data_IF_025987908790
#
_entry.id   IF_025987908790
#
_cell.length_a   1.000
_cell.length_b   1.000
_cell.length_c   1.000
_cell.angle_alpha   90.00
_cell.angle_beta   90.00
_cell.angle_gamma   90.00
#
_symmetry.space_group_name_H-M   'P 1'
#
loop_
_entity.id
_entity.type
_entity.pdbx_description
1 polymer ?
#
# COMPACT_ATOMS: atom_id res chain seq x y z
N UNK A 1 -13.38 2.00 13.56
CA UNK A 1 -12.97 1.88 12.78
C UNK A 1 -11.41 2.35 12.05
N UNK A 2 -11.02 1.78 11.27
CA UNK A 2 -9.45 1.67 11.36
C UNK A 2 -9.02 2.37 9.84
N UNK A 3 -7.78 3.05 9.60
CA UNK A 3 -7.18 2.84 8.31
C UNK A 3 -6.47 1.89 7.97
N UNK A 4 -6.29 1.62 6.43
CA UNK A 4 -5.26 0.74 6.22
C UNK A 4 -5.05 0.88 4.66
N UNK A 5 -3.95 -0.11 4.22
CA UNK A 5 -3.30 0.33 2.78
C UNK A 5 -4.71 -0.06 1.93
N UNK A 6 -4.81 0.14 1.09
CA UNK A 6 -5.64 -0.35 -0.20
C UNK A 6 -5.21 -1.06 -1.16
N UNK A 7 -4.92 -2.31 -0.55
CA UNK A 7 -3.62 -2.95 -1.65
C UNK A 7 -4.20 -3.80 -3.24
N UNK A 8 -5.89 -3.02 -3.27
CA UNK A 8 -6.47 -3.29 -4.55
C UNK A 8 -5.77 -2.54 -5.19
N UNK A 9 -5.90 -1.01 -5.05
CA UNK A 9 -5.50 0.05 -5.31
C UNK A 9 -4.22 0.16 -5.55
N UNK A 10 -3.08 -0.57 -4.75
CA UNK A 10 -1.83 -0.25 -5.24
C UNK A 10 -1.31 -1.02 -6.34
N UNK A 11 -2.09 -2.50 -6.63
CA UNK A 11 -2.01 -3.51 -7.32
C UNK A 11 -2.43 -2.77 -8.80
N UNK A 12 -3.81 -1.99 -8.94
CA UNK A 12 -4.11 -1.53 -9.73
C UNK A 12 -2.86 -0.21 -10.18
N UNK A 13 -2.24 0.04 -9.47
CA UNK A 13 -1.38 1.30 -10.06
C UNK A 13 0.18 0.82 -10.32
N UNK A 14 0.38 -0.44 -9.61
CA UNK A 14 1.62 -0.71 -10.18
C UNK A 14 1.18 -1.27 -11.55
N UNK A 15 -0.03 -1.77 -12.06
CA UNK A 15 -0.20 -2.65 -13.21
C UNK A 15 -0.21 -1.10 -13.94
N UNK A 16 -0.64 -0.32 -13.87
CA UNK A 16 -0.37 0.76 -14.84
C UNK A 16 1.04 1.23 -14.81
N UNK A 17 1.73 1.10 -14.57
CA UNK A 17 3.30 1.32 -14.21
C UNK A 17 4.00 0.35 -15.03
N UNK A 18 3.51 -1.18 -15.09
CA UNK A 18 3.98 -2.12 -16.04
C UNK A 18 4.58 -3.28 -14.57
N UNK A 19 4.83 -2.48 -13.52
CA UNK A 19 5.28 -3.28 -12.36
C UNK A 19 4.41 -4.55 -11.73
N UNK A 20 4.48 -5.87 -11.84
CA UNK A 20 4.15 -7.38 -12.24
C UNK A 20 3.80 -7.35 -10.16
N UNK A 21 5.37 -7.51 -9.92
CA UNK A 21 5.18 -8.09 -8.76
C UNK A 21 5.98 -7.54 -7.40
N UNK A 22 5.73 -7.46 -6.34
CA UNK A 22 6.11 -6.98 -5.21
C UNK A 22 7.38 -6.93 -5.38
N UNK A 23 8.19 -7.71 -5.54
CA UNK A 23 9.78 -8.08 -5.62
C UNK A 23 10.66 -6.66 -6.79
N UNK A 24 9.27 -6.72 -7.91
CA UNK A 24 10.00 -5.16 -8.51
C UNK A 24 9.39 -3.91 -8.12
N UNK A 25 8.34 -4.02 -7.37
CA UNK A 25 8.19 -2.50 -6.84
C UNK A 25 9.17 -2.22 -5.72
N UNK A 26 9.89 -3.00 -4.58
CA UNK A 26 10.68 -2.87 -3.57
C UNK A 26 11.65 -2.55 -4.33
N UNK A 27 12.46 -3.18 -5.52
CA UNK A 27 13.49 -2.77 -5.88
C UNK A 27 13.56 -1.68 -6.67
N UNK A 28 12.59 -0.65 -6.83
CA UNK A 28 12.27 0.64 -7.46
C UNK A 28 12.25 1.50 -6.17
N UNK A 29 11.94 1.03 -5.09
CA UNK A 29 11.75 1.73 -4.18
C UNK A 29 12.91 1.86 -2.82
N UNK A 30 13.92 1.14 -3.61
CA UNK A 30 15.30 0.95 -3.06
C UNK A 30 14.98 0.50 -1.53
N UNK A 31 14.07 -0.81 -1.41
CA UNK A 31 13.88 -1.17 -0.05
C UNK A 31 13.86 -3.01 -0.39
N UNK A 32 13.81 -3.22 0.60
CA UNK A 32 13.99 -4.61 0.71
C UNK A 32 12.31 -5.69 0.31
N UNK A 33 11.80 -6.50 -0.21
CA UNK A 33 10.61 -7.26 -0.09
C UNK A 33 10.12 -7.25 0.85
N UNK A 34 10.70 -7.41 1.85
CA UNK A 34 10.24 -8.25 3.20
C UNK A 34 9.57 -6.37 3.93
N UNK A 35 10.31 -5.49 3.60
CA UNK A 35 10.28 -4.21 3.94
C UNK A 35 9.22 -3.60 3.49
N UNK A 36 9.00 -4.01 2.15
CA UNK A 36 7.08 -3.39 1.44
C UNK A 36 6.18 -4.62 1.76
N UNK A 37 6.69 -5.90 1.88
CA UNK A 37 5.87 -6.67 2.66
C UNK A 37 4.68 -6.26 3.60
N UNK A 38 6.08 -5.69 4.90
CA UNK A 38 5.64 -5.16 6.20
C UNK A 38 4.58 -3.94 5.85
N UNK A 39 4.95 -3.11 5.15
CA UNK A 39 4.70 -1.72 4.96
C UNK A 39 3.01 -1.73 4.53
N UNK A 40 2.34 -3.30 3.43
CA UNK A 40 1.93 -3.44 2.71
C UNK A 40 0.89 -4.13 3.93
N UNK A 41 1.24 -4.81 4.96
CA UNK A 41 0.76 -5.49 5.41
C UNK A 41 -0.16 -4.86 6.50
N UNK A 42 -1.25 -5.10 6.94
CA UNK A 42 -2.32 -4.19 7.45
C UNK A 42 -2.20 -5.12 9.16
N UNK A 43 -1.40 -5.25 9.58
CA UNK A 43 -1.51 -6.11 10.57
C UNK A 43 -1.22 -4.70 11.46
N UNK A 44 -0.15 -3.43 11.15
CA UNK A 44 -0.30 -1.97 11.88
C UNK A 44 -0.79 -0.86 11.09
N UNK A 45 -0.74 -0.15 11.86
CA UNK A 45 -1.11 1.21 11.57
C UNK A 45 -0.44 1.41 10.84
N UNK A 46 -0.79 2.06 8.94
CA UNK A 46 0.07 2.59 8.03
C UNK A 46 1.24 4.00 8.60
N UNK A 47 2.02 3.84 8.50
CA UNK A 47 3.20 5.02 8.59
C UNK A 47 3.41 5.94 7.47
N UNK A 48 3.01 7.42 8.25
CA UNK A 48 2.96 8.34 7.05
C UNK A 48 4.20 8.58 5.75
N UNK A 49 5.18 8.20 6.32
CA UNK A 49 6.33 8.55 5.72
C UNK A 49 6.20 7.53 4.45
N UNK A 50 6.21 6.24 5.29
CA UNK A 50 6.20 5.09 3.87
C UNK A 50 4.74 5.27 2.82
N UNK A 51 3.57 6.08 3.09
CA UNK A 51 2.45 6.27 2.86
C UNK A 51 2.65 7.47 1.33
N UNK A 52 3.53 8.16 2.29
CA UNK A 52 4.50 9.43 1.30
C UNK A 52 4.88 8.89 0.23
N UNK A 53 5.94 8.26 0.26
CA UNK A 53 7.15 7.72 -0.87
C UNK A 53 6.56 6.62 -1.61
N UNK A 54 5.01 6.13 -1.09
CA UNK A 54 4.77 5.27 -1.99
C UNK A 54 3.96 5.82 -3.20
N UNK A 55 2.76 6.68 -2.58
CA UNK A 55 2.27 7.76 -3.31
C UNK A 55 3.07 8.02 -4.33
N UNK A 56 4.05 8.95 -4.07
CA UNK A 56 4.76 9.56 -4.56
C UNK A 56 5.12 9.08 -6.06
N UNK A 57 5.71 7.77 -5.29
CA UNK A 57 6.21 6.77 -7.06
C UNK A 57 5.47 6.56 -7.46
N UNK A 58 4.08 6.08 -7.29
CA UNK A 58 2.79 5.73 -8.24
C UNK A 58 2.60 7.10 -8.56
N UNK A 59 2.45 8.30 -8.21
CA UNK A 59 2.13 9.63 -9.21
C UNK A 59 0.33 9.69 -8.50
N UNK A 60 -0.08 9.04 -6.91
CA UNK A 60 -0.88 9.84 -6.53
C UNK A 60 -0.95 10.77 -5.81
N UNK A 61 -2.00 10.94 -4.92
CA UNK A 61 -2.14 11.54 -3.77
C UNK A 61 -1.81 9.93 -2.48
N UNK A 62 -1.53 10.66 -1.25
CA UNK A 62 -1.74 9.82 -0.24
C UNK A 62 -2.68 9.10 0.29
N UNK A 63 -3.69 9.97 0.02
CA UNK A 63 -5.09 9.83 0.48
C UNK A 63 -5.72 8.36 -0.26
N UNK A 64 -5.06 8.41 -1.49
CA UNK A 64 -5.72 7.60 -2.50
C UNK A 64 -5.55 6.26 -2.22
N UNK A 65 -4.36 5.86 -1.50
CA UNK A 65 -3.60 4.63 -1.19
C UNK A 65 -4.19 4.32 -0.02
N UNK A 66 -5.18 5.02 0.64
CA UNK A 66 -5.64 4.37 2.13
C UNK A 66 -7.42 4.16 1.99
N UNK A 67 -7.68 2.86 2.86
CA UNK A 67 -9.47 3.30 3.12
C UNK A 67 -9.72 3.01 4.57
N UNK A 68 -11.30 2.77 4.66
CA UNK A 68 -10.96 2.86 5.81
C UNK A 68 -11.64 1.36 5.64
N UNK A 69 -11.43 0.49 7.20
CA UNK A 69 -11.63 -0.96 7.33
C UNK A 69 -13.03 -0.78 8.29
N UNK A 70 -13.84 -1.34 8.18
CA UNK A 70 -15.13 -1.60 9.20
C UNK A 70 -15.44 -3.01 9.44
N UNK A 71 -14.67 -3.11 10.43
CA UNK A 71 -14.71 -4.62 11.22
C UNK A 71 -16.20 -5.04 11.90
N UNK A 72 -16.86 -4.39 12.02
CA UNK A 72 -18.40 -4.29 12.52
C UNK A 72 -19.09 -5.44 11.75
N UNK A 73 -18.71 -4.94 10.34
CA UNK A 73 -19.61 -5.53 9.23
C UNK A 73 -19.34 -7.27 9.30
N UNK A 74 -17.88 -7.94 9.58
CA UNK A 74 -17.79 -9.13 9.67
C UNK A 74 -18.47 -9.40 10.92
N UNK A 75 -19.39 -8.67 11.68
CA UNK A 75 -19.77 -9.58 13.16
C UNK A 75 -20.85 -10.21 12.53
N UNK A 76 -21.51 -9.92 11.57
CA UNK A 76 -22.60 -10.82 11.06
C UNK A 76 -22.96 -11.97 10.99
#
# INVERSE_FOLDING_TARGET
>A
MKVIIDKLKVKELMAKKGINTQTELAKMLGISKNQLSNILSNKYSPIKSNIVELAKFLGVSPLELLKEEDNELHRK
#
